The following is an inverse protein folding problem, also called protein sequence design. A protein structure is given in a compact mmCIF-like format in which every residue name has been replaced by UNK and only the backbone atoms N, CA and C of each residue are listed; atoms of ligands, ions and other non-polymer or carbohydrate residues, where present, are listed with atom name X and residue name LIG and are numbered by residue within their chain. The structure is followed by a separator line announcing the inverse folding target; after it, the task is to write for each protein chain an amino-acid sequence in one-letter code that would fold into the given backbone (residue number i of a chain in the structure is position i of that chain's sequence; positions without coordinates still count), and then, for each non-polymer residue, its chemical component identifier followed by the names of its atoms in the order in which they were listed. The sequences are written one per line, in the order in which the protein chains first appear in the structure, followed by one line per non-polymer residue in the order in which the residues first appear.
data_IF_130783219887
#
_entry.id   IF_130783219887
#
_cell.length_a   1.000
_cell.length_b   1.000
_cell.length_c   1.000
_cell.angle_alpha   90.00
_cell.angle_beta   90.00
_cell.angle_gamma   90.00
#
_symmetry.space_group_name_H-M   'P 1'
#
loop_
_entity.id
_entity.type
_entity.pdbx_description
1 polymer ?
#
# COMPACT_ATOMS: atom_id res chain seq x y z
N UNK A 1 2.31 -8.34 -12.05
CA UNK A 1 3.11 -7.71 -11.05
C UNK A 1 4.30 -8.63 -10.93
N UNK A 2 4.88 -8.25 -9.52
CA UNK A 2 6.70 -9.19 -9.53
C UNK A 2 6.57 -10.82 -9.03
N UNK A 3 7.86 -11.25 -9.41
CA UNK A 3 8.00 -12.42 -10.14
C UNK A 3 8.46 -13.31 -8.22
N UNK A 4 8.74 -12.71 -6.98
CA UNK A 4 8.94 -12.39 -6.36
C UNK A 4 7.69 -12.49 -4.39
N UNK A 5 7.85 -13.59 -4.05
CA UNK A 5 8.89 -14.92 -3.92
C UNK A 5 8.71 -16.00 -4.76
N UNK A 6 9.55 -16.44 -5.40
CA UNK A 6 9.15 -17.44 -6.52
C UNK A 6 8.69 -18.90 -5.78
N UNK A 7 8.87 -18.98 -5.01
CA UNK A 7 8.88 -20.42 -4.12
C UNK A 7 7.01 -20.35 -3.51
N UNK A 8 6.31 -19.48 -4.07
CA UNK A 8 5.05 -18.93 -3.14
C UNK A 8 4.02 -19.09 -4.83
N UNK A 9 3.48 -19.93 -5.58
CA UNK A 9 3.04 -20.24 -7.24
C UNK A 9 2.05 -18.74 -7.01
N UNK A 10 2.20 -18.04 -7.54
CA UNK A 10 1.26 -16.71 -7.95
C UNK A 10 0.30 -16.82 -8.65
N UNK A 11 -0.58 -15.87 -8.44
CA UNK A 11 -2.23 -16.24 -8.86
C UNK A 11 -2.04 -15.43 -10.28
N UNK A 12 -2.74 -16.00 -11.46
CA UNK A 12 -2.62 -15.74 -12.76
C UNK A 12 -3.23 -14.14 -13.03
N UNK A 13 -2.62 -13.12 -13.62
CA UNK A 13 -2.93 -11.88 -14.04
C UNK A 13 -3.39 -11.84 -15.31
N UNK A 14 -5.02 -11.36 -15.30
CA UNK A 14 -5.61 -11.85 -16.53
C UNK A 14 -6.01 -10.57 -17.09
N UNK A 15 -5.69 -9.12 -16.41
CA UNK A 15 -5.60 -7.67 -17.37
C UNK A 15 -4.88 -7.04 -16.19
N UNK A 16 -4.55 -5.61 -16.98
CA UNK A 16 -3.84 -4.25 -16.39
C UNK A 16 -4.61 -3.19 -16.89
N UNK A 17 -4.91 -2.20 -16.41
CA UNK A 17 -5.25 -1.09 -17.16
C UNK A 17 -4.90 0.17 -15.92
N UNK A 18 -4.30 0.84 -16.72
CA UNK A 18 -3.14 2.07 -15.85
C UNK A 18 -3.82 3.45 -16.97
N UNK A 19 -4.48 4.22 -15.77
CA UNK A 19 -5.23 6.03 -16.31
C UNK A 19 -4.19 6.56 -15.20
N UNK A 20 -4.58 7.92 -15.59
CA UNK A 20 -3.88 9.02 -14.93
C UNK A 20 -3.64 9.11 -13.55
N UNK A 21 -4.56 8.48 -12.97
CA UNK A 21 -4.38 8.63 -11.52
C UNK A 21 -4.89 7.51 -10.78
N UNK A 22 -5.01 5.88 -11.38
CA UNK A 22 -5.81 4.85 -11.26
C UNK A 22 -4.44 3.88 -12.05
N UNK A 23 -4.14 2.58 -11.23
CA UNK A 23 -4.15 1.33 -11.80
C UNK A 23 -4.46 0.22 -11.40
N UNK A 24 -5.18 -0.23 -12.19
CA UNK A 24 -6.12 -1.65 -11.91
C UNK A 24 -5.69 -3.06 -12.06
N UNK A 25 -5.04 -3.94 -11.45
CA UNK A 25 -5.02 -5.23 -11.83
C UNK A 25 -6.29 -6.10 -11.83
N UNK A 26 -6.46 -6.93 -12.43
CA UNK A 26 -7.17 -7.93 -12.13
C UNK A 26 -6.19 -9.35 -12.45
N UNK A 27 -6.51 -10.26 -11.36
CA UNK A 27 -5.86 -11.27 -11.43
C UNK A 27 -7.08 -12.75 -11.23
N UNK A 28 -7.01 -13.89 -12.19
CA UNK A 28 -8.35 -14.75 -11.66
C UNK A 28 -7.89 -15.76 -11.57
N UNK A 29 -8.17 -16.80 -10.34
CA UNK A 29 -7.29 -18.31 -10.30
C UNK A 29 -8.29 -19.31 -9.56
N UNK A 30 -8.75 -20.22 -9.24
CA UNK A 30 -9.02 -21.24 -8.52
C UNK A 30 -10.43 -20.66 -7.88
N UNK A 31 -11.30 -20.26 -9.04
CA UNK A 31 -12.78 -19.83 -8.79
C UNK A 31 -13.29 -18.15 -8.08
N UNK A 32 -12.19 -17.60 -8.11
CA UNK A 32 -11.94 -16.18 -7.92
C UNK A 32 -11.18 -15.94 -8.62
N UNK A 33 -11.76 -14.11 -8.39
CA UNK A 33 -11.40 -12.94 -8.97
C UNK A 33 -10.50 -12.09 -7.92
N UNK A 34 -9.56 -11.61 -8.21
CA UNK A 34 -9.24 -10.61 -7.46
C UNK A 34 -8.49 -9.50 -8.05
N UNK A 35 -9.23 -8.24 -7.52
CA UNK A 35 -8.96 -6.63 -8.42
C UNK A 35 -8.52 -5.85 -7.18
N UNK A 36 -6.97 -5.34 -7.70
CA UNK A 36 -6.05 -5.00 -7.39
C UNK A 36 -6.08 -3.12 -7.51
N UNK A 37 -6.58 -2.10 -6.73
CA UNK A 37 -6.36 -0.97 -7.69
C UNK A 37 -5.60 -0.08 -6.60
N UNK A 38 -4.58 0.63 -7.33
CA UNK A 38 -4.03 1.73 -6.73
C UNK A 38 -3.97 3.34 -7.38
N UNK A 39 -4.66 3.94 -6.05
CA UNK A 39 -5.30 5.10 -6.82
C UNK A 39 -4.65 6.15 -5.95
N UNK A 40 -4.34 7.69 -6.67
CA UNK A 40 -3.80 8.85 -6.56
C UNK A 40 -4.76 9.57 -6.47
N UNK A 41 -5.72 10.09 -5.63
CA UNK A 41 -6.58 11.40 -5.79
C UNK A 41 -6.00 12.84 -6.51
N UNK A 42 -4.87 12.79 -7.40
CA UNK A 42 -4.57 14.01 -8.48
C UNK A 42 -5.73 14.81 -8.82
N UNK A 43 -6.69 15.47 -7.88
CA UNK A 43 -7.54 16.25 -8.76
C UNK A 43 -7.31 18.03 -8.79
N UNK A 44 -6.81 18.00 -9.83
CA UNK A 44 -6.63 19.85 -9.59
C UNK A 44 -7.17 20.99 -9.37
N UNK A 45 -8.54 20.59 -9.30
CA UNK A 45 -9.21 21.57 -8.87
C UNK A 45 -10.06 21.35 -7.05
N UNK A 46 -9.33 20.51 -6.63
CA UNK A 46 -9.21 20.57 -5.34
C UNK A 46 -7.69 19.91 -4.57
N UNK A 47 -7.05 21.21 -4.37
CA UNK A 47 -5.70 21.36 -4.01
C UNK A 47 -5.30 20.39 -2.51
N UNK A 48 -6.71 20.47 -1.87
CA UNK A 48 -6.28 20.62 -0.70
C UNK A 48 -6.56 18.73 -0.37
N UNK A 49 -7.22 17.98 -1.65
CA UNK A 49 -6.74 16.74 -1.51
C UNK A 49 -5.76 16.24 -2.47
N UNK A 50 -5.31 16.70 -3.65
CA UNK A 50 -4.34 16.48 -4.22
C UNK A 50 -2.53 16.89 -3.31
N UNK A 51 -2.82 17.66 -2.25
CA UNK A 51 -2.05 17.86 -1.84
C UNK A 51 -1.59 16.48 -0.84
N UNK A 52 -2.41 16.04 -0.26
CA UNK A 52 -2.29 14.43 0.59
C UNK A 52 -1.50 13.57 0.19
N UNK A 53 -0.07 12.98 0.65
CA UNK A 53 0.73 12.29 0.71
C UNK A 53 -0.07 10.76 0.81
N UNK A 54 -1.00 10.89 0.58
CA UNK A 54 -1.70 9.44 0.55
C UNK A 54 -1.81 8.30 -0.75
N UNK A 55 -1.93 7.71 -0.41
CA UNK A 55 -2.21 6.58 -1.97
C UNK A 55 -3.41 5.38 -1.16
N UNK A 56 -3.94 5.20 -1.60
CA UNK A 56 -5.37 4.25 -1.68
C UNK A 56 -5.00 3.04 -2.15
N UNK A 57 -4.83 1.79 -1.69
CA UNK A 57 -5.08 0.70 -1.85
C UNK A 57 -6.23 -0.31 -2.04
N UNK A 58 -7.33 -0.51 -2.77
CA UNK A 58 -8.55 -1.36 -2.60
C UNK A 58 -8.46 -2.53 -3.16
N UNK A 59 -8.94 -4.19 -2.40
CA UNK A 59 -8.83 -4.92 -2.99
C UNK A 59 -9.87 -5.72 -2.83
N UNK A 60 -10.50 -6.30 -4.24
CA UNK A 60 -12.09 -7.08 -4.47
C UNK A 60 -11.90 -7.89 -4.74
N UNK A 61 -12.65 -8.90 -3.88
CA UNK A 61 -12.56 -10.33 -4.40
C UNK A 61 -14.02 -10.27 -4.96
N UNK A 62 -13.71 -11.53 -5.91
CA UNK A 62 -15.19 -11.90 -6.07
C UNK A 62 -15.25 -12.96 -6.59
N UNK A 63 -16.55 -13.80 -6.08
CA UNK A 63 -16.24 -15.75 -6.75
C UNK A 63 -16.78 -15.85 -7.97
N UNK A 64 -16.02 -16.57 -9.22
CA UNK A 64 -16.30 -16.90 -10.52
C UNK A 64 -17.04 -17.97 -11.05
N UNK A 65 -17.21 -18.89 -10.11
CA UNK A 65 -17.58 -20.31 -10.02
C UNK A 65 -18.74 -20.69 -9.26
N UNK A 66 -20.20 -19.32 -8.83
CA UNK A 66 -20.89 -18.97 -7.59
C UNK A 66 -20.72 -20.19 -6.39
N UNK A 67 -19.16 -21.05 -6.14
CA UNK A 67 -19.05 -21.23 -4.81
C UNK A 67 -18.41 -20.45 -4.21
N UNK A 68 -18.62 -20.76 -2.59
CA UNK A 68 -18.11 -20.11 -1.36
C UNK A 68 -17.05 -20.20 -1.32
N UNK A 69 -15.94 -19.02 -0.99
CA UNK A 69 -14.90 -19.37 -1.25
C UNK A 69 -14.08 -18.65 0.22
N UNK A 70 -13.09 -19.38 1.53
CA UNK A 70 -12.33 -18.97 2.31
C UNK A 70 -11.23 -17.88 1.43
N UNK A 71 -11.18 -16.78 1.72
CA UNK A 71 -9.80 -16.29 1.29
C UNK A 71 -9.39 -15.17 2.76
N UNK A 72 -7.58 -15.23 2.49
CA UNK A 72 -7.33 -14.41 3.47
C UNK A 72 -5.91 -13.20 2.69
N UNK A 73 -6.17 -12.16 2.81
CA UNK A 73 -5.31 -11.07 2.38
C UNK A 73 -4.61 -10.90 3.34
N UNK A 74 -3.08 -11.21 3.01
CA UNK A 74 -2.12 -9.95 3.68
C UNK A 74 -1.59 -9.18 3.08
N UNK A 75 -1.58 -7.70 3.33
CA UNK A 75 -1.17 -6.52 2.92
C UNK A 75 0.19 -6.20 3.55
N UNK A 76 1.46 -5.76 3.83
CA UNK A 76 2.53 -5.31 4.17
C UNK A 76 3.20 -4.26 3.62
N UNK A 77 3.70 -2.79 3.89
CA UNK A 77 4.44 -2.02 3.11
C UNK A 77 6.00 -2.58 4.06
N UNK A 78 7.27 -1.91 3.53
CA UNK A 78 8.42 -2.32 4.37
C UNK A 78 8.56 -0.83 5.04
N UNK A 79 9.61 -0.85 5.91
CA UNK A 79 10.08 0.29 6.62
C UNK A 79 10.82 1.35 6.15
N UNK A 80 11.40 0.53 5.19
CA UNK A 80 12.56 1.44 4.51
C UNK A 80 11.47 2.63 3.60
N UNK A 81 10.19 2.45 3.69
CA UNK A 81 9.68 3.88 2.86
C UNK A 81 10.18 5.15 3.53
N UNK A 82 10.22 5.03 5.18
CA UNK A 82 10.26 6.35 6.11
C UNK A 82 11.98 6.12 6.43
N UNK A 83 13.04 5.86 5.39
CA UNK A 83 14.71 5.20 5.86
C UNK A 83 15.10 6.16 4.78
N UNK A 84 16.29 6.52 4.59
CA UNK A 84 17.22 6.81 3.17
C UNK A 84 18.34 5.94 3.00
N UNK A 85 18.33 5.03 4.00
CA UNK A 85 19.17 3.80 3.41
C UNK A 85 18.54 2.78 4.02
N UNK A 86 18.86 1.33 3.77
CA UNK A 86 18.00 0.21 4.05
C UNK A 86 18.55 -0.57 5.46
N UNK A 87 19.24 0.19 6.25
CA UNK A 87 20.20 -0.41 7.36
C UNK A 87 19.95 0.20 8.16
N UNK A 88 19.36 1.25 8.08
CA UNK A 88 18.91 2.58 9.03
C UNK A 88 17.88 1.72 10.49
N UNK A 89 18.26 2.28 11.31
CA UNK A 89 17.30 1.33 12.27
C UNK A 89 15.86 2.26 12.26
N UNK A 90 15.02 1.44 12.63
CA UNK A 90 13.66 1.97 12.71
C UNK A 90 12.56 1.48 13.76
N UNK A 91 11.53 2.21 14.31
CA UNK A 91 10.82 2.34 15.32
C UNK A 91 8.83 1.95 14.36
N UNK A 92 8.33 0.82 14.83
CA UNK A 92 7.88 0.48 14.43
C UNK A 92 6.26 0.53 15.39
N UNK A 93 5.15 0.89 15.66
CA UNK A 93 3.82 0.54 16.39
C UNK A 93 2.50 0.04 16.06
N UNK A 94 2.09 -0.05 16.26
CA UNK A 94 0.45 -0.47 15.91
C UNK A 94 -0.54 0.50 16.83
N UNK A 95 -1.57 0.64 16.78
CA UNK A 95 -2.14 1.55 17.16
C UNK A 95 -4.12 1.27 16.35
N UNK A 96 -5.16 1.69 16.97
CA UNK A 96 -6.41 1.97 16.39
C UNK A 96 -6.68 3.21 16.53
N UNK A 97 -7.38 4.00 15.17
CA UNK A 97 -7.44 5.54 14.95
C UNK A 97 -8.76 5.15 14.28
N UNK A 98 -10.28 5.90 15.13
CA UNK A 98 -11.14 6.45 13.92
C UNK A 98 -11.92 4.89 13.70
N UNK A 99 -11.76 3.69 14.02
CA UNK A 99 -12.33 2.53 13.28
C UNK A 99 -11.38 1.61 12.40
N UNK A 100 -10.11 2.23 12.16
CA UNK A 100 -9.27 1.95 11.29
C UNK A 100 -7.75 1.13 12.23
N UNK A 101 -7.09 0.36 11.80
CA UNK A 101 -6.02 -0.68 12.56
C UNK A 101 -5.01 0.45 11.44
N UNK A 102 -3.93 1.13 12.59
CA UNK A 102 -3.00 1.85 11.73
C UNK A 102 -1.56 1.30 12.02
N UNK A 103 -0.82 0.77 11.27
CA UNK A 103 0.81 0.28 11.10
C UNK A 103 1.55 1.72 11.15
N UNK A 104 2.43 1.85 12.23
CA UNK A 104 3.44 3.63 12.19
C UNK A 104 4.37 2.82 11.49
N UNK A 105 5.68 3.17 10.68
CA UNK A 105 6.96 3.06 10.83
C UNK A 105 8.05 4.33 10.33
N UNK A 106 8.89 4.50 11.26
CA UNK A 106 10.17 5.87 10.96
C UNK A 106 11.15 5.72 11.48
N UNK A 107 12.51 6.25 10.59
CA UNK A 107 13.71 6.27 11.54
C UNK A 107 13.66 6.33 12.57
N UNK A 108 14.90 5.54 13.64
CA UNK A 108 14.70 6.21 14.65
C UNK A 108 15.07 7.61 15.21
N UNK A 109 15.59 8.00 14.39
CA UNK A 109 16.96 8.99 14.69
C UNK A 109 16.50 10.26 14.32
N UNK A 110 15.55 10.29 13.78
CA UNK A 110 14.87 11.91 13.25
C UNK A 110 15.36 12.77 12.66
N UNK A 111 16.45 12.58 11.96
CA UNK A 111 17.27 14.00 11.58
C UNK A 111 17.11 14.80 10.52
N UNK A 112 16.06 15.78 11.09
CA UNK A 112 14.98 16.88 11.16
C UNK A 112 16.14 18.05 10.10
N UNK A 113 16.28 18.22 8.88
CA UNK A 113 16.70 19.11 8.63
C UNK A 113 18.28 19.23 8.65
N UNK A 114 19.18 17.84 9.27
CA UNK A 114 20.67 17.88 9.48
C UNK A 114 21.43 17.16 8.35
N UNK A 115 20.67 16.97 6.96
CA UNK A 115 21.26 16.29 5.87
C UNK A 115 21.50 16.96 4.63
N UNK A 116 22.27 17.18 4.09
CA UNK A 116 22.16 18.12 2.29
C UNK A 116 22.96 17.26 1.64
N UNK A 117 22.87 17.35 0.35
CA UNK A 117 23.39 16.81 -0.40
C UNK A 117 22.50 16.47 -1.58
N UNK A 118 22.91 15.70 -2.64
CA UNK A 118 22.39 14.87 -3.65
C UNK A 118 21.78 13.11 -2.97
N UNK A 119 20.99 12.56 -3.55
CA UNK A 119 20.14 11.15 -3.51
C UNK A 119 20.21 10.56 -1.85
N UNK A 120 19.54 11.89 -1.43
CA UNK A 120 19.20 11.73 0.18
C UNK A 120 17.70 11.93 0.29
N UNK A 121 17.09 10.77 0.77
CA UNK A 121 15.30 10.60 0.81
C UNK A 121 15.23 11.39 2.17
N UNK A 122 13.94 11.73 2.50
CA UNK A 122 13.60 11.95 3.49
C UNK A 122 13.28 10.90 4.60
N UNK A 123 14.24 10.60 5.35
CA UNK A 123 13.97 9.71 6.44
C UNK A 123 13.34 10.50 7.83
N UNK A 124 12.81 11.64 7.39
CA UNK A 124 12.11 11.76 9.19
C UNK A 124 11.03 12.23 8.86
N UNK A 125 10.02 11.63 9.76
CA UNK A 125 8.48 11.81 10.09
C UNK A 125 8.37 10.37 9.60
N UNK A 126 7.41 9.91 9.02
CA UNK A 126 6.60 8.52 9.40
C UNK A 126 5.98 7.79 7.78
N UNK A 127 6.09 6.98 8.06
CA UNK A 127 4.90 5.76 7.21
C UNK A 127 4.05 5.71 7.97
N UNK A 128 2.65 5.22 7.40
CA UNK A 128 1.34 5.32 7.61
C UNK A 128 0.68 3.62 6.88
N UNK A 129 0.70 2.72 7.26
CA UNK A 129 -0.17 1.79 6.74
C UNK A 129 -1.44 1.57 7.72
N UNK A 130 -2.77 2.35 6.87
CA UNK A 130 -3.78 1.82 7.45
C UNK A 130 -5.24 1.37 6.86
N UNK A 131 -5.43 0.40 7.81
CA UNK A 131 -6.66 -0.42 7.19
C UNK A 131 -7.62 -0.59 7.90
N UNK A 132 -9.12 -0.16 7.70
CA UNK A 132 -10.15 0.34 8.10
C UNK A 132 -11.06 -0.96 8.47
N UNK A 133 -11.85 -1.21 9.75
CA UNK A 133 -12.27 -2.62 9.87
C UNK A 133 -13.96 -2.62 9.36
N UNK A 134 -14.05 -2.14 8.44
CA UNK A 134 -15.27 -2.34 7.24
C UNK A 134 -14.30 -1.76 6.13
N UNK A 135 -15.38 -3.02 5.45
CA UNK A 135 -14.83 -2.69 3.63
C UNK A 135 -15.56 -1.57 3.40
N UNK A 136 -15.01 -1.04 2.13
CA UNK A 136 -15.60 0.32 1.27
C UNK A 136 -15.51 1.57 2.04
N UNK A 137 -14.79 1.82 3.38
CA UNK A 137 -14.61 2.90 4.25
C UNK A 137 -13.36 4.07 3.64
#
# INVERSE_FOLDING_TARGET
MGTWPQSIPGIGQTALEVTATRTTYRFEEAGIRLEVVFLSPLLPFELDVMARPISYVTATITATDRASHEVQLLFGVSPVLATDTPTQEVLWSRSRLRGMTVLRASNFRQPVLEKAGDNLRIDWGSVLLAVPDQSGA
#
